data_IF_420382365640
#
_entry.id   IF_420382365640
#
_cell.length_a   1.000
_cell.length_b   1.000
_cell.length_c   1.000
_cell.angle_alpha   90.00
_cell.angle_beta   90.00
_cell.angle_gamma   90.00
#
_symmetry.space_group_name_H-M   'P 1'
#
loop_
_entity.id
_entity.type
_entity.pdbx_description
1 polymer ?
#
# COMPACT_ATOMS: atom_id res chain seq x y z
N UNK A 1 1.69 28.08 0.26
CA UNK A 1 0.80 27.43 1.21
C UNK A 1 1.11 26.34 1.62
N UNK A 2 1.24 26.15 3.36
CA UNK A 2 1.36 24.50 3.71
C UNK A 2 0.25 23.77 3.70
N UNK A 3 0.24 22.72 2.82
CA UNK A 3 -0.87 21.67 2.90
C UNK A 3 -0.48 21.22 4.39
N UNK A 4 -0.98 20.93 5.79
CA UNK A 4 -0.87 19.87 6.22
C UNK A 4 -1.17 18.53 5.90
N UNK A 5 -0.22 18.08 6.03
CA UNK A 5 -0.38 16.28 4.96
C UNK A 5 -1.39 15.62 5.85
N UNK A 6 -2.37 15.35 5.70
CA UNK A 6 -3.46 14.42 5.98
C UNK A 6 -2.34 13.07 6.25
N UNK A 7 -2.36 12.84 7.93
CA UNK A 7 -1.98 11.30 8.20
C UNK A 7 -2.65 10.46 8.85
N UNK A 8 -2.99 9.62 8.29
CA UNK A 8 -3.84 8.69 9.20
C UNK A 8 -2.89 7.81 10.48
N UNK A 9 -3.91 7.76 11.69
CA UNK A 9 -2.85 6.88 12.92
C UNK A 9 -1.83 5.89 12.28
N UNK A 10 -0.93 6.37 12.79
CA UNK A 10 0.62 5.48 12.80
C UNK A 10 0.94 4.19 13.04
N UNK A 11 -0.33 3.59 12.39
CA UNK A 11 0.23 1.89 12.94
C UNK A 11 0.82 0.65 11.82
N UNK A 12 1.01 -0.55 12.04
CA UNK A 12 1.71 -1.24 11.18
C UNK A 12 0.69 -1.19 10.06
N UNK A 13 -0.99 -1.79 10.27
CA UNK A 13 -1.65 -1.70 9.49
C UNK A 13 -1.69 -0.86 8.73
N UNK A 14 -2.21 0.88 8.69
CA UNK A 14 -2.15 1.70 8.24
C UNK A 14 -1.35 1.54 7.20
N UNK A 15 -0.32 1.02 7.21
CA UNK A 15 0.70 1.26 6.17
C UNK A 15 0.25 0.20 4.71
N UNK A 16 -0.69 -0.63 4.88
CA UNK A 16 -1.00 -1.26 3.77
C UNK A 16 -2.46 -1.09 3.52
N UNK A 17 -3.22 -0.48 4.35
CA UNK A 17 -4.84 0.04 4.09
C UNK A 17 -5.08 1.23 4.02
N UNK A 18 -4.14 2.22 4.48
CA UNK A 18 -4.58 3.42 4.23
C UNK A 18 -5.13 4.03 2.71
N UNK A 19 -5.97 4.27 2.41
CA UNK A 19 -6.42 4.41 1.03
C UNK A 19 -6.02 5.82 0.64
N UNK A 20 -5.97 7.27 1.49
CA UNK A 20 -5.34 8.22 1.39
C UNK A 20 -4.06 9.10 2.23
N UNK A 21 -3.53 10.02 2.48
CA UNK A 21 -2.67 11.05 2.96
C UNK A 21 -1.77 10.16 3.12
N UNK A 22 -0.73 10.48 3.94
CA UNK A 22 1.26 10.39 3.89
C UNK A 22 1.25 9.41 5.01
N UNK A 23 1.77 7.94 4.49
CA UNK A 23 2.04 6.84 5.52
C UNK A 23 3.49 6.92 5.12
N UNK A 24 4.80 7.12 6.22
CA UNK A 24 6.10 6.40 6.29
C UNK A 24 6.15 4.46 6.64
N UNK A 25 6.97 4.12 5.13
CA UNK A 25 7.57 2.99 5.28
C UNK A 25 8.78 2.47 4.90
N UNK A 26 9.57 1.59 4.91
CA UNK A 26 10.58 0.91 4.86
C UNK A 26 10.60 0.68 3.20
N UNK A 27 11.74 0.37 2.45
CA UNK A 27 11.68 0.14 1.18
C UNK A 27 11.22 -1.61 0.78
N UNK A 28 11.30 -2.25 1.96
CA UNK A 28 10.40 -3.45 1.86
C UNK A 28 8.98 -3.77 2.19
N UNK A 29 8.07 -2.67 2.85
CA UNK A 29 7.12 -2.34 3.47
C UNK A 29 6.42 -1.90 1.71
N UNK A 30 7.15 -1.00 1.52
CA UNK A 30 6.58 -0.14 -0.21
C UNK A 30 6.49 -1.24 -1.23
N UNK A 31 7.75 -1.81 -1.40
CA UNK A 31 7.49 -3.40 -2.06
C UNK A 31 6.37 -4.28 -1.71
N UNK A 32 6.29 -4.71 -0.75
CA UNK A 32 5.12 -5.86 0.00
C UNK A 32 3.77 -4.63 -0.28
N UNK A 33 3.40 -3.48 -0.50
CA UNK A 33 2.52 -2.97 -0.13
C UNK A 33 2.00 -3.03 -2.06
N UNK A 34 2.84 -3.11 -3.01
CA UNK A 34 2.50 -2.75 -4.51
C UNK A 34 1.88 -3.92 -4.88
N UNK A 35 1.91 -5.35 -5.17
CA UNK A 35 0.27 -6.00 -5.04
C UNK A 35 -1.11 -5.50 -4.92
N UNK A 36 -1.18 -5.38 -3.35
CA UNK A 36 -2.32 -4.86 -3.12
C UNK A 36 -2.35 -3.11 -3.92
N UNK A 37 -1.72 -2.58 -3.91
CA UNK A 37 -2.24 -1.27 -4.96
C UNK A 37 -2.56 -1.74 -6.56
N UNK A 38 -1.87 -2.85 -7.24
CA UNK A 38 -1.98 -3.53 -8.52
C UNK A 38 -3.48 -3.99 -8.13
N UNK A 39 -3.56 -5.15 -7.20
CA UNK A 39 -5.10 -5.40 -7.28
C UNK A 39 -5.94 -4.31 -7.39
N UNK A 40 -5.93 -3.36 -6.54
CA UNK A 40 -7.17 -2.16 -6.28
C UNK A 40 -7.48 -1.34 -7.51
N UNK A 41 -6.45 -1.38 -8.16
CA UNK A 41 -6.48 -0.74 -9.79
C UNK A 41 -6.90 -1.60 -10.60
N UNK A 42 -6.78 -3.00 -10.79
CA UNK A 42 -7.37 -4.18 -11.53
C UNK A 42 -8.47 -4.07 -11.12
N UNK A 43 -8.94 -4.37 -9.50
CA UNK A 43 -11.18 -3.65 -9.34
C UNK A 43 -11.45 -3.25 -10.17
N UNK A 44 -10.71 -2.01 -9.90
CA UNK A 44 -11.36 -0.83 -10.70
C UNK A 44 -11.69 -0.93 -12.11
N UNK A 45 -10.54 -1.15 -12.39
CA UNK A 45 -10.80 -1.79 -14.28
C UNK A 45 -11.28 -2.93 -14.75
N UNK A 46 -12.52 -3.50 -13.72
CA UNK A 46 -13.14 -4.42 -13.79
C UNK A 46 -12.29 -6.24 -14.05
N UNK A 47 -11.10 -6.13 -13.85
CA UNK A 47 -10.06 -7.59 -13.52
C UNK A 47 -10.44 -8.46 -12.60
N UNK A 48 -10.55 -9.16 -12.88
CA UNK A 48 -10.28 -10.44 -11.54
C UNK A 48 -8.78 -10.90 -11.37
N UNK A 49 -8.21 -10.30 -10.86
CA UNK A 49 -6.45 -10.52 -10.33
C UNK A 49 -6.39 -11.12 -9.06
N UNK A 50 -5.65 -11.60 -8.68
CA UNK A 50 -4.57 -11.88 -7.40
C UNK A 50 -3.49 -11.63 -7.06
N UNK A 51 -2.62 -10.88 -6.39
CA UNK A 51 -1.60 -11.00 -5.87
C UNK A 51 -0.74 -12.44 -5.69
N UNK A 52 0.19 -12.64 -6.09
CA UNK A 52 1.41 -13.47 -5.05
C UNK A 52 2.64 -13.14 -5.25
N UNK A 53 2.92 -13.26 -3.89
CA UNK A 53 3.96 -13.45 -2.85
C UNK A 53 4.62 -14.65 -3.24
N UNK A 54 6.14 -14.58 -3.41
CA UNK A 54 6.86 -15.29 -2.66
C UNK A 54 8.26 -14.95 -2.21
N UNK A 55 9.00 -15.08 -1.80
CA UNK A 55 10.59 -15.12 -1.50
C UNK A 55 11.26 -16.32 0.01
N UNK A 56 12.74 -15.79 -0.29
CA UNK A 56 13.32 -16.33 0.75
C UNK A 56 13.79 -15.89 1.71
N UNK A 57 14.05 -16.26 2.86
CA UNK A 57 14.75 -15.17 3.93
C UNK A 57 16.01 -14.72 3.74
N UNK A 58 15.77 -13.76 4.00
CA UNK A 58 17.51 -13.08 3.54
C UNK A 58 18.46 -13.74 2.07
#
# INVERSE_FOLDING_TARGET
MNVALARPEATLDSRYTASEGWVYMTGTQALVRLPIQQRLRDEAAGLNTGGYISGYRG
#
